data_IF_959852866744
#
_entry.id   IF_959852866744
#
_cell.length_a   1.000
_cell.length_b   1.000
_cell.length_c   1.000
_cell.angle_alpha   90.00
_cell.angle_beta   90.00
_cell.angle_gamma   90.00
#
_symmetry.space_group_name_H-M   'P 1'
#
loop_
_entity.id
_entity.type
_entity.pdbx_description
1 polymer ?
#
# COMPACT_ATOMS: atom_id res chain seq x y z
N UNK A 1 -2.07 -15.61 0.94
CA UNK A 1 -1.41 -14.66 1.19
C UNK A 1 -0.31 -14.77 2.50
N UNK A 2 -0.73 -15.30 3.79
CA UNK A 2 -0.71 -15.62 5.00
C UNK A 2 1.17 -16.27 4.79
N UNK A 3 1.63 -17.38 3.79
CA UNK A 3 2.48 -18.05 3.87
C UNK A 3 3.92 -17.04 3.49
N UNK A 4 3.42 -16.32 2.25
CA UNK A 4 4.33 -15.52 2.08
C UNK A 4 4.61 -14.04 2.89
N UNK A 5 3.70 -13.67 4.12
CA UNK A 5 4.23 -12.98 4.82
C UNK A 5 5.12 -13.28 5.62
N UNK A 6 4.86 -14.60 5.97
CA UNK A 6 5.30 -15.28 7.48
C UNK A 6 7.19 -15.33 6.54
N UNK A 7 7.07 -15.54 5.19
CA UNK A 7 8.03 -15.44 4.75
C UNK A 7 9.16 -14.54 4.64
N UNK A 8 8.43 -13.10 4.63
CA UNK A 8 8.67 -12.02 4.53
C UNK A 8 9.48 -11.99 5.78
N UNK A 9 8.89 -12.34 6.58
CA UNK A 9 9.30 -11.67 7.94
C UNK A 9 10.49 -12.51 8.76
N UNK A 10 10.18 -13.99 8.38
CA UNK A 10 11.57 -14.83 8.69
C UNK A 10 12.56 -14.16 7.88
N UNK A 11 12.87 -13.98 6.26
CA UNK A 11 13.55 -13.45 6.11
C UNK A 11 14.72 -12.11 6.35
N UNK A 12 13.23 -11.12 7.04
CA UNK A 12 14.14 -9.81 7.47
C UNK A 12 14.85 -10.38 8.69
N UNK A 13 14.51 -11.21 9.47
CA UNK A 13 15.02 -11.54 11.17
C UNK A 13 16.02 -12.59 10.69
N UNK A 14 15.97 -12.91 9.47
CA UNK A 14 17.42 -13.75 9.35
C UNK A 14 18.54 -13.24 8.29
N UNK A 15 18.07 -11.28 8.46
CA UNK A 15 19.04 -10.65 7.94
C UNK A 15 19.18 -10.74 6.15
N UNK A 16 18.10 -10.99 5.84
CA UNK A 16 18.11 -11.30 3.69
C UNK A 16 17.53 -10.12 3.63
N UNK A 17 18.51 -9.04 3.42
CA UNK A 17 18.49 -7.88 2.98
C UNK A 17 18.00 -7.34 1.55
N UNK A 18 17.45 -6.63 1.05
CA UNK A 18 16.90 -6.18 -0.22
C UNK A 18 18.13 -5.26 -0.70
N UNK A 19 18.62 -5.75 -1.94
CA UNK A 19 20.18 -5.35 -2.45
C UNK A 19 19.75 -5.14 -3.95
N UNK A 20 20.73 -4.01 -4.08
CA UNK A 20 20.69 -3.43 -5.87
C UNK A 20 21.29 -4.00 -5.97
N UNK A 21 21.07 -5.20 -7.26
CA UNK A 21 21.32 -6.27 -8.40
C UNK A 21 22.32 -5.39 -9.49
N UNK A 22 22.11 -3.88 -9.59
CA UNK A 22 22.57 -3.16 -10.61
C UNK A 22 22.95 -2.06 -10.57
N UNK A 23 23.69 -1.25 -11.19
CA UNK A 23 23.44 0.42 -10.99
C UNK A 23 22.43 0.83 -12.61
N UNK A 24 21.77 -0.25 -13.43
CA UNK A 24 21.17 0.08 -13.95
C UNK A 24 19.47 -0.09 -13.18
N UNK A 25 19.42 -0.88 -12.02
CA UNK A 25 18.06 -1.29 -11.71
C UNK A 25 18.07 -0.31 -10.40
N UNK A 26 16.94 0.76 -10.67
CA UNK A 26 16.40 1.72 -9.76
C UNK A 26 15.76 2.06 -8.62
N UNK A 27 14.55 1.02 -9.22
CA UNK A 27 13.13 0.99 -8.12
C UNK A 27 13.12 -0.40 -7.71
N UNK A 28 13.70 -1.03 -8.24
CA UNK A 28 13.20 -2.63 -8.57
C UNK A 28 13.89 -3.73 -7.28
N UNK A 29 14.07 -3.34 -6.16
CA UNK A 29 14.95 -4.30 -5.59
C UNK A 29 14.16 -4.78 -4.57
N UNK A 30 13.75 -4.33 -4.20
CA UNK A 30 11.94 -4.73 -3.40
C UNK A 30 11.62 -5.46 -4.19
N UNK A 31 11.01 -5.59 -5.23
CA UNK A 31 10.49 -6.36 -6.39
C UNK A 31 11.38 -8.00 -6.21
N UNK A 32 12.30 -7.40 -6.58
CA UNK A 32 13.42 -9.03 -6.66
C UNK A 32 13.33 -9.83 -5.60
N UNK A 33 13.87 -9.03 -4.29
CA UNK A 33 13.72 -9.76 -2.81
C UNK A 33 12.22 -9.84 -2.36
N UNK A 34 11.00 -9.88 -2.65
CA UNK A 34 10.25 -10.18 -2.66
C UNK A 34 9.58 -11.59 -3.51
N UNK A 35 10.16 -11.36 -4.83
CA UNK A 35 9.35 -12.63 -5.52
C UNK A 35 10.15 -13.88 -5.06
N UNK A 36 11.46 -13.46 -4.51
CA UNK A 36 12.56 -14.62 -3.93
C UNK A 36 11.27 -15.33 -2.74
N UNK A 37 10.60 -14.47 -1.89
CA UNK A 37 9.71 -15.04 -0.43
C UNK A 37 8.57 -15.46 -1.57
N UNK A 38 8.04 -14.93 -2.33
CA UNK A 38 6.98 -15.70 -3.09
C UNK A 38 7.24 -17.21 -3.97
N UNK A 39 8.50 -17.09 -4.56
CA UNK A 39 9.03 -18.81 -5.13
C UNK A 39 9.13 -19.71 -3.82
N UNK A 40 9.54 -19.20 -2.66
CA UNK A 40 9.97 -19.98 -1.72
C UNK A 40 8.62 -20.69 -0.72
N UNK A 41 7.59 -20.27 -1.23
CA UNK A 41 6.02 -20.91 -1.19
C UNK A 41 5.48 -21.43 -2.58
N UNK A 42 4.36 -22.06 -2.21
CA UNK A 42 3.34 -23.42 -3.51
C UNK A 42 2.70 -22.36 -4.37
N UNK A 43 3.06 -20.86 -3.82
CA UNK A 43 1.90 -19.77 -4.93
C UNK A 43 2.13 -19.53 -6.26
N UNK A 44 1.47 -19.75 -7.16
CA UNK A 44 1.63 -19.66 -8.75
C UNK A 44 0.92 -18.04 -8.95
N UNK A 45 2.36 -17.54 -9.46
CA UNK A 45 2.44 -15.86 -10.11
C UNK A 45 2.77 -16.14 -10.86
N UNK A 46 2.20 -14.70 -11.82
CA UNK A 46 2.93 -14.26 -12.85
C UNK A 46 3.67 -12.85 -12.41
N UNK A 47 4.70 -12.58 -13.39
CA UNK A 47 5.64 -11.77 -13.05
C UNK A 47 5.17 -10.46 -14.08
N UNK A 48 4.32 -9.18 -13.72
CA UNK A 48 4.27 -8.19 -14.96
C UNK A 48 5.14 -7.31 -15.60
N UNK A 49 6.43 -7.78 -15.46
CA UNK A 49 7.72 -7.29 -15.76
C UNK A 49 7.76 -5.77 -15.11
N UNK A 50 8.80 -4.62 -15.59
CA UNK A 50 9.30 -3.69 -15.08
C UNK A 50 8.33 -2.60 -15.54
N UNK A 51 8.11 -2.02 -14.65
CA UNK A 51 6.92 -0.31 -14.99
C UNK A 51 5.14 -1.53 -15.30
N UNK A 52 5.25 -2.39 -15.10
CA UNK A 52 3.43 -2.75 -14.76
C UNK A 52 3.25 -2.97 -13.81
N UNK A 53 1.88 -2.33 -13.33
CA UNK A 53 0.88 -2.46 -12.64
C UNK A 53 0.18 -3.97 -12.56
N UNK A 54 -0.49 -4.96 -11.73
CA UNK A 54 0.18 -4.90 -10.24
C UNK A 54 1.53 -5.66 -10.45
N UNK A 55 2.72 -5.37 -9.94
CA UNK A 55 4.16 -6.25 -10.24
C UNK A 55 3.83 -7.84 -9.98
N UNK A 56 3.35 -8.47 -8.89
CA UNK A 56 2.33 -10.00 -9.20
C UNK A 56 1.78 -9.85 -9.07
N UNK A 57 0.76 -10.80 -9.96
CA UNK A 57 -0.64 -11.38 -9.88
C UNK A 57 -0.51 -13.00 -9.74
N UNK A 58 -1.19 -13.42 -8.30
CA UNK A 58 -2.01 -14.38 -8.05
C UNK A 58 -2.14 -15.03 -8.65
N UNK A 59 -1.95 -16.37 -9.40
CA UNK A 59 -2.91 -16.77 -10.34
C UNK A 59 -3.38 -18.61 -10.26
N UNK A 60 -4.36 -18.99 -10.03
CA UNK A 60 -4.59 -20.37 -9.69
C UNK A 60 -3.94 -21.72 -10.91
N UNK A 61 -3.43 -20.84 -12.26
CA UNK A 61 -3.07 -21.54 -13.03
C UNK A 61 -2.57 -19.86 -14.05
N UNK A 62 -1.21 -20.20 -14.91
CA UNK A 62 -0.58 -19.00 -15.27
C UNK A 62 -0.96 -19.09 -16.40
N UNK A 63 -1.59 -18.36 -17.06
CA UNK A 63 -2.45 -17.84 -18.61
C UNK A 63 -2.14 -16.40 -18.85
N UNK A 64 -0.91 -15.86 -19.42
CA UNK A 64 -0.70 -14.42 -19.72
C UNK A 64 -2.01 -13.80 -20.27
N UNK A 65 -1.80 -12.39 -20.13
CA UNK A 65 -3.18 -11.03 -20.59
C UNK A 65 -2.64 -10.17 -20.21
N UNK A 66 -2.79 -9.11 -21.84
CA UNK A 66 -1.94 -8.05 -21.75
C UNK A 66 -2.80 -6.75 -21.14
N UNK A 67 -1.87 -5.43 -20.81
CA UNK A 67 -2.02 -4.38 -21.34
C UNK A 67 -2.85 -3.63 -21.09
N UNK A 68 -2.10 -1.84 -20.44
CA UNK A 68 -2.95 -0.81 -20.28
C UNK A 68 -2.00 0.27 -20.17
N UNK A 69 -2.32 1.18 -20.89
CA UNK A 69 -1.81 2.35 -21.16
C UNK A 69 -1.93 3.16 -20.09
N UNK A 70 -0.69 4.36 -19.80
CA UNK A 70 -0.76 5.07 -18.85
C UNK A 70 -0.02 6.14 -19.17
N UNK A 71 -0.85 7.38 -19.30
CA UNK A 71 -0.23 8.80 -19.24
C UNK A 71 0.21 9.13 -18.07
N UNK A 72 1.28 9.94 -17.97
CA UNK A 72 1.96 9.99 -17.01
C UNK A 72 2.23 11.49 -16.49
N UNK A 73 1.76 12.21 -15.33
CA UNK A 73 2.46 13.67 -14.87
C UNK A 73 3.35 13.41 -13.72
N UNK A 74 4.07 13.69 -13.77
CA UNK A 74 4.96 13.05 -12.44
C UNK A 74 4.50 14.00 -11.30
N UNK A 75 3.78 14.95 -10.85
CA UNK A 75 3.14 15.54 -9.94
C UNK A 75 2.61 14.44 -9.00
N UNK A 76 3.54 13.72 -8.29
CA UNK A 76 2.77 11.94 -7.90
C UNK A 76 1.29 12.41 -6.52
N UNK A 77 0.04 11.77 -6.34
CA UNK A 77 -0.35 12.09 -5.37
C UNK A 77 -0.02 11.20 -4.14
N UNK A 78 0.42 12.23 -3.52
CA UNK A 78 0.60 11.92 -1.96
C UNK A 78 -0.39 10.90 -1.54
N UNK A 79 -0.62 10.04 -1.24
CA UNK A 79 -0.98 8.94 -0.61
C UNK A 79 -0.99 9.36 0.65
N UNK A 80 -1.51 9.41 1.49
CA UNK A 80 -1.04 9.18 3.35
C UNK A 80 -0.50 8.10 3.24
N UNK A 81 0.94 7.78 3.59
CA UNK A 81 1.25 6.62 4.03
C UNK A 81 1.10 6.13 4.98
N UNK A 82 1.07 4.70 5.50
CA UNK A 82 0.21 3.95 6.27
C UNK A 82 0.30 4.29 7.72
N UNK A 83 1.40 5.40 8.01
CA UNK A 83 2.05 5.57 9.33
C UNK A 83 0.74 7.14 9.85
N UNK A 84 0.42 7.44 8.88
CA UNK A 84 -0.66 8.53 9.21
C UNK A 84 -1.59 8.39 9.16
N UNK A 85 -2.60 7.05 8.95
CA UNK A 85 -3.70 6.37 8.46
C UNK A 85 -3.59 5.77 10.55
N UNK A 86 -2.90 5.06 10.97
CA UNK A 86 -2.82 4.65 11.65
C UNK A 86 -1.56 4.21 12.93
N UNK A 87 -1.45 4.20 14.04
CA UNK A 87 -0.61 3.88 15.09
C UNK A 87 -0.07 2.76 15.39
N UNK A 88 1.20 2.07 15.88
CA UNK A 88 1.69 1.06 16.24
C UNK A 88 2.12 0.42 15.12
N UNK A 89 2.60 0.99 13.75
CA UNK A 89 2.60 0.27 12.31
C UNK A 89 3.67 0.95 12.06
N UNK A 90 4.66 1.38 12.77
CA UNK A 90 6.25 2.10 12.23
C UNK A 90 6.87 1.39 13.32
N UNK A 91 8.14 0.45 12.36
CA UNK A 91 8.99 -0.14 13.23
C UNK A 91 8.37 -2.02 13.12
N UNK A 92 7.20 -2.31 12.84
CA UNK A 92 6.85 -3.67 12.83
C UNK A 92 6.13 -4.19 11.65
N UNK A 93 6.30 -5.32 11.67
CA UNK A 93 5.33 -6.21 9.93
C UNK A 93 4.44 -6.60 10.90
N UNK A 94 3.18 -6.42 10.18
CA UNK A 94 1.78 -6.11 10.95
C UNK A 94 1.26 -6.67 9.72
N UNK A 95 0.31 -7.75 9.54
CA UNK A 95 -0.55 -8.24 8.42
C UNK A 95 -2.00 -7.28 8.70
N UNK A 96 -2.71 -7.03 8.02
CA UNK A 96 -4.18 -6.36 7.92
C UNK A 96 -4.94 -7.01 7.26
N UNK A 97 -5.76 -7.70 7.61
CA UNK A 97 -7.12 -8.76 6.43
C UNK A 97 -8.48 -8.30 7.07
N UNK A 98 -8.98 -8.43 6.12
CA UNK A 98 -10.80 -8.42 6.56
C UNK A 98 -11.08 -9.42 7.97
N UNK A 99 -12.29 -8.52 8.45
CA UNK A 99 -12.07 -9.01 10.01
C UNK A 99 -12.88 -10.40 10.04
N UNK A 100 -13.08 -11.03 8.87
CA UNK A 100 -13.86 -12.01 8.40
C UNK A 100 -12.87 -13.59 8.14
N UNK A 101 -11.67 -13.08 7.56
CA UNK A 101 -10.68 -13.74 6.80
C UNK A 101 -9.69 -14.66 8.71
N UNK A 102 -9.39 -15.61 8.70
CA UNK A 102 -8.54 -16.06 9.69
C UNK A 102 -7.04 -16.11 9.46
N UNK A 103 -6.24 -15.60 10.56
CA UNK A 103 -5.35 -15.63 10.20
C UNK A 103 -4.08 -16.57 10.86
N UNK A 104 -4.89 -17.92 11.10
CA UNK A 104 -4.13 -19.08 11.68
C UNK A 104 -3.63 -18.81 13.28
N UNK A 105 -2.99 -19.94 13.34
CA UNK A 105 -2.38 -19.95 15.02
C UNK A 105 -1.09 -19.05 15.14
N UNK A 106 -0.65 -19.42 14.19
CA UNK A 106 0.85 -18.50 13.82
C UNK A 106 0.95 -16.91 14.46
N UNK A 107 -0.37 -16.22 14.34
CA UNK A 107 -0.41 -14.97 14.47
C UNK A 107 -1.41 -14.88 15.59
N UNK A 108 -0.80 -13.37 15.91
CA UNK A 108 -1.52 -13.34 17.40
C UNK A 108 -2.33 -11.41 16.97
N UNK A 109 -3.35 -11.12 17.42
CA UNK A 109 -3.67 -10.05 17.08
C UNK A 109 -3.69 -9.14 17.73
N UNK A 110 -3.55 -7.37 17.00
CA UNK A 110 -2.91 -6.61 17.91
C UNK A 110 -3.32 -5.42 17.92
N UNK A 111 -4.82 -5.46 16.92
CA UNK A 111 -5.70 -4.19 17.43
C UNK A 111 -6.60 -4.55 15.87
N UNK A 112 -7.73 -3.68 15.98
CA UNK A 112 -8.74 -3.31 15.04
C UNK A 112 -8.88 -2.25 14.38
N UNK A 113 -9.06 -2.26 12.98
CA UNK A 113 -9.00 -1.32 12.07
C UNK A 113 -10.51 -0.70 11.74
N UNK A 114 -11.49 0.04 12.19
CA UNK A 114 -12.78 0.09 11.32
C UNK A 114 -12.87 1.78 10.51
N UNK A 115 -12.79 1.21 9.03
CA UNK A 115 -13.18 2.68 8.10
C UNK A 115 -14.32 2.76 7.56
N UNK A 116 -15.03 3.81 8.00
CA UNK A 116 -16.29 4.12 7.72
C UNK A 116 -16.31 5.03 6.41
N UNK A 117 -17.14 4.45 5.20
CA UNK A 117 -17.10 5.40 3.73
C UNK A 117 -17.51 6.64 4.06
N UNK A 118 -17.05 7.70 3.22
CA UNK A 118 -17.39 9.15 3.32
C UNK A 118 -18.66 9.06 2.77
N UNK A 119 -19.45 10.46 3.14
CA UNK A 119 -20.95 10.53 2.93
C UNK A 119 -20.82 10.85 1.04
N UNK A 120 -19.76 11.45 0.98
CA UNK A 120 -19.44 12.27 -0.58
C UNK A 120 -18.24 11.40 -1.22
N UNK A 121 -18.21 10.91 -2.74
CA UNK A 121 -17.01 10.77 -3.32
C UNK A 121 -16.46 11.98 -4.03
N UNK A 122 -15.18 11.76 -4.28
CA UNK A 122 -14.74 13.37 -5.50
C UNK A 122 -15.16 12.37 -6.98
N UNK A 123 -15.95 12.76 -7.70
CA UNK A 123 -16.06 12.06 -8.83
C UNK A 123 -15.67 13.31 -10.44
N UNK A 124 -14.78 14.45 -10.01
CA UNK A 124 -13.98 14.95 -10.75
C UNK A 124 -13.43 16.22 -10.31
N UNK A 125 -12.72 17.15 -10.75
CA UNK A 125 -11.97 18.24 -10.15
C UNK A 125 -11.90 19.37 -11.58
N UNK A 126 -11.97 20.31 -11.21
CA UNK A 126 -10.95 21.56 -11.76
C UNK A 126 -10.19 21.82 -11.36
N UNK A 127 -9.20 22.58 -12.12
CA UNK A 127 -7.93 23.20 -11.97
C UNK A 127 -7.89 24.72 -12.38
N UNK A 128 -7.40 25.71 -12.00
CA UNK A 128 -7.66 26.85 -12.38
C UNK A 128 -5.56 27.36 -12.22
N UNK A 129 -5.26 27.07 -13.15
CA UNK A 129 -3.96 27.50 -13.69
C UNK A 129 -3.43 28.78 -13.41
N UNK A 130 -4.45 29.97 -12.92
CA UNK A 130 -3.77 31.46 -12.62
C UNK A 130 -3.69 31.64 -11.37
N UNK A 131 -4.90 30.80 -10.32
CA UNK A 131 -4.97 30.48 -8.87
C UNK A 131 -4.13 29.69 -8.54
N UNK A 132 -3.85 28.31 -9.24
CA UNK A 132 -2.70 27.16 -9.07
C UNK A 132 -3.87 25.86 -7.93
N UNK A 133 -5.13 26.66 -7.95
CA UNK A 133 -6.07 25.87 -6.61
C UNK A 133 -6.95 24.70 -7.61
N UNK A 134 -7.13 23.56 -6.98
CA UNK A 134 -7.85 22.84 -7.44
C UNK A 134 -9.41 22.58 -6.53
N UNK A 135 -10.37 22.25 -7.50
CA UNK A 135 -11.91 22.82 -6.69
C UNK A 135 -12.69 20.90 -7.18
N UNK A 136 -12.77 20.55 -6.24
CA UNK A 136 -13.30 18.85 -6.34
C UNK A 136 -14.89 19.09 -6.56
N UNK A 137 -15.29 18.36 -7.69
CA UNK A 137 -16.32 18.14 -7.98
C UNK A 137 -17.20 16.78 -6.91
N UNK A 138 -18.22 16.89 -6.37
CA UNK A 138 -18.76 15.61 -5.37
C UNK A 138 -19.93 15.25 -5.95
N UNK A 139 -20.14 13.79 -5.68
CA UNK A 139 -21.61 13.35 -5.36
C UNK A 139 -21.37 12.59 -3.92
N UNK A 140 -22.84 11.98 -3.47
CA UNK A 140 -23.58 11.33 -2.94
C UNK A 140 -22.92 9.92 -2.90
N UNK A 141 -22.05 9.80 -2.01
CA UNK A 141 -22.04 7.89 -1.95
C UNK A 141 -22.68 6.84 -1.71
N UNK A 142 -23.43 6.20 -2.58
CA UNK A 142 -24.35 5.03 -2.52
C UNK A 142 -23.94 4.61 -1.31
N UNK A 143 -22.51 4.01 -0.80
CA UNK A 143 -22.51 3.13 0.18
C UNK A 143 -21.86 4.01 1.33
N UNK A 144 -22.42 5.36 1.37
CA UNK A 144 -22.07 5.53 2.60
C UNK A 144 -22.59 5.37 4.10
N UNK A 145 -21.31 5.60 5.27
CA UNK A 145 -21.77 5.10 6.17
C UNK A 145 -21.61 3.59 6.39
N UNK A 146 -21.19 2.61 5.17
CA UNK A 146 -20.54 1.34 5.75
C UNK A 146 -19.20 1.31 5.86
N UNK A 147 -19.51 0.47 6.95
CA UNK A 147 -18.58 0.10 7.92
C UNK A 147 -17.45 -1.15 6.96
N UNK A 148 -16.51 -0.77 6.89
CA UNK A 148 -15.25 -2.13 6.78
C UNK A 148 -14.13 -2.42 7.99
N UNK A 149 -14.27 -3.38 8.51
CA UNK A 149 -13.83 -3.69 9.57
C UNK A 149 -12.43 -4.63 8.99
N UNK A 150 -11.80 -4.40 9.80
CA UNK A 150 -10.31 -4.92 9.37
C UNK A 150 -9.30 -5.36 10.62
N UNK A 151 -8.55 -6.54 10.72
CA UNK A 151 -7.90 -7.04 12.06
C UNK A 151 -6.16 -6.81 11.44
N UNK A 152 -5.37 -6.32 12.49
CA UNK A 152 -4.07 -6.54 12.35
C UNK A 152 -3.55 -7.39 13.63
N UNK A 153 -2.92 -7.91 13.08
CA UNK A 153 -2.14 -9.23 13.50
C UNK A 153 -0.37 -9.20 13.21
N UNK A 154 -0.21 -9.85 13.98
CA UNK A 154 1.52 -10.12 13.73
C UNK A 154 1.89 -11.55 13.86
N UNK A 155 2.98 -12.12 13.63
CA UNK A 155 3.84 -13.33 14.04
C UNK A 155 4.07 -13.38 15.22
N UNK A 156 4.03 -14.49 15.96
CA UNK A 156 4.52 -14.86 17.10
C UNK A 156 5.54 -14.62 17.14
N UNK A 157 6.30 -14.01 18.56
CA UNK A 157 7.37 -13.25 18.75
C UNK A 157 7.77 -12.09 18.35
N UNK A 158 7.24 -11.42 17.85
CA UNK A 158 7.22 -10.03 17.20
C UNK A 158 6.59 -9.08 18.14
N UNK A 159 6.93 -7.52 18.67
CA UNK A 159 6.20 -6.69 19.90
C UNK A 159 4.58 -6.91 19.62
N UNK A 160 3.95 -6.55 20.92
CA UNK A 160 2.44 -6.44 21.18
C UNK A 160 2.12 -5.52 21.25
N UNK A 161 2.84 -4.00 20.38
CA UNK A 161 2.24 -2.92 20.47
C UNK A 161 1.14 -2.60 19.78
N UNK A 162 0.11 -2.13 20.35
CA UNK A 162 -0.87 -1.86 19.67
C UNK A 162 -1.35 -0.77 18.57
N UNK A 163 -2.11 -1.73 17.79
CA UNK A 163 -2.46 -0.97 16.22
C UNK A 163 -3.80 -0.46 16.47
N UNK A 164 -3.79 0.88 16.07
CA UNK A 164 -4.65 2.21 16.10
C UNK A 164 -5.53 2.83 14.94
N UNK A 165 -6.30 2.95 14.41
CA UNK A 165 -6.84 3.97 13.93
C UNK A 165 -6.12 5.44 14.46
N UNK A 166 -5.89 6.21 13.55
CA UNK A 166 -5.61 7.21 13.81
C UNK A 166 -6.78 8.25 13.61
N UNK A 167 -7.20 9.47 14.32
CA UNK A 167 -7.87 9.90 13.80
C UNK A 167 -8.32 10.77 12.54
N UNK A 168 -8.93 10.97 11.53
CA UNK A 168 -8.38 11.73 10.41
C UNK A 168 -8.31 13.32 10.64
N UNK A 169 -7.69 13.99 10.69
CA UNK A 169 -7.03 15.23 10.35
C UNK A 169 -7.53 15.50 8.76
N UNK A 170 -8.25 16.59 8.79
CA UNK A 170 -8.51 17.12 7.82
C UNK A 170 -7.43 18.10 7.05
N UNK A 171 -7.18 17.06 5.79
CA UNK A 171 -5.87 18.07 5.06
C UNK A 171 -5.85 19.08 4.29
N UNK A 172 -5.40 19.86 5.10
CA UNK A 172 -5.15 21.11 4.33
C UNK A 172 -3.98 20.61 3.19
N UNK A 173 -4.41 21.50 1.84
CA UNK A 173 -3.58 20.77 0.90
C UNK A 173 -2.66 22.43 0.69
N UNK A 174 -1.64 22.24 1.47
CA UNK A 174 -0.63 23.46 1.30
C UNK A 174 0.02 23.19 -0.04
N UNK A 175 0.00 23.89 -1.08
CA UNK A 175 0.64 23.85 -2.35
C UNK A 175 1.88 24.44 -1.93
N UNK A 176 3.36 23.20 -2.13
CA UNK A 176 4.49 23.27 -1.67
C UNK A 176 5.35 24.38 -2.79
N UNK A 177 5.67 25.42 -2.19
CA UNK A 177 6.14 26.91 -3.79
C UNK A 177 7.36 26.56 -3.51
N UNK A 178 8.23 25.31 -3.83
CA UNK A 178 9.52 25.49 -4.18
C UNK A 178 10.36 24.12 -5.59
N UNK A 179 9.50 24.41 -7.04
CA UNK A 179 11.36 23.87 -7.59
C UNK A 179 11.01 25.07 -9.11
N UNK A 180 11.40 26.56 -8.42
CA UNK A 180 12.35 27.00 -9.32
C UNK A 180 13.42 27.31 -9.08
N UNK A 181 13.66 26.04 -9.82
CA UNK A 181 15.33 26.09 -9.87
C UNK A 181 15.51 27.31 -11.40
N UNK A 182 15.80 27.94 -10.62
CA UNK A 182 16.72 29.15 -11.68
C UNK A 182 17.78 28.63 -12.54
N UNK A 183 17.50 28.45 -13.63
CA UNK A 183 18.71 28.18 -14.56
C UNK A 183 19.09 29.64 -15.45
N UNK A 184 20.14 30.00 -14.70
CA UNK A 184 20.82 30.73 -15.36
C UNK A 184 22.38 30.12 -16.66
#
# INVERSE_FOLDING_TARGET
MLPVFTRCVEAIRENILIKRVSVSDKEYHFQNWFKGRLEETSFHFEDSGRNTYPDFRMVSTAVGGYGDLLIRDRKMYVVPTPYRIAGGLAHHHTLVLPSDVDAGTEFFEVGELVRTEATELIVGYSFDLQTNEILPKKAPNPSAETKHVFRAWRLKGAPSTAVNMRPIQSISIEADPADDEANE
#
